data_IF_342766948117
#
_entry.id   IF_342766948117
#
_cell.length_a   1.000
_cell.length_b   1.000
_cell.length_c   1.000
_cell.angle_alpha   90.00
_cell.angle_beta   90.00
_cell.angle_gamma   90.00
#
_symmetry.space_group_name_H-M   'P 1'
#
loop_
_entity.id
_entity.type
_entity.pdbx_description
1 polymer ?
#
# COMPACT_ATOMS: atom_id res chain seq x y z
N UNK A 1 8.92 -18.74 17.17
CA UNK A 1 8.27 -17.97 16.19
C UNK A 1 9.82 -17.10 15.96
N UNK A 2 9.98 -16.39 14.52
CA UNK A 2 11.28 -15.67 14.51
C UNK A 2 10.11 -14.53 14.47
N UNK A 3 11.35 -13.02 15.24
CA UNK A 3 10.79 -11.83 15.57
C UNK A 3 10.81 -11.48 14.03
N UNK A 4 9.70 -10.39 14.03
CA UNK A 4 9.52 -9.89 12.54
C UNK A 4 10.71 -8.97 12.64
N UNK A 5 11.57 -8.66 11.76
CA UNK A 5 12.67 -7.97 11.39
C UNK A 5 12.48 -6.46 11.28
N UNK A 6 11.40 -6.04 11.23
CA UNK A 6 11.20 -4.80 11.15
C UNK A 6 10.67 -3.74 12.36
N UNK A 7 10.34 -4.70 13.66
CA UNK A 7 10.06 -3.94 14.93
C UNK A 7 11.40 -3.20 15.29
N UNK A 8 12.44 -3.80 15.11
CA UNK A 8 13.54 -2.78 15.80
C UNK A 8 13.84 -1.47 15.21
N UNK A 9 13.12 -1.00 13.87
CA UNK A 9 13.35 0.03 13.35
C UNK A 9 12.50 1.11 13.92
N UNK A 10 10.77 0.78 14.51
CA UNK A 10 10.63 1.21 15.69
C UNK A 10 10.44 2.32 16.62
N UNK A 11 10.65 3.40 17.15
CA UNK A 11 10.88 3.53 18.55
C UNK A 11 10.30 2.56 19.31
N UNK A 12 11.37 2.13 20.65
CA UNK A 12 11.30 1.67 21.95
C UNK A 12 10.37 1.50 22.11
N UNK A 13 9.10 2.13 22.86
CA UNK A 13 8.40 2.18 23.26
C UNK A 13 6.54 1.96 22.31
N UNK A 14 7.14 1.61 21.23
CA UNK A 14 6.06 1.44 19.90
C UNK A 14 6.33 -0.31 20.14
N UNK A 15 7.63 -1.16 20.32
CA UNK A 15 7.96 -2.19 19.66
C UNK A 15 7.26 -3.54 20.24
N UNK A 16 6.65 -3.13 21.65
CA UNK A 16 5.92 -4.15 22.40
C UNK A 16 4.71 -4.19 21.57
N UNK A 17 4.13 -3.44 20.92
CA UNK A 17 2.81 -3.35 20.62
C UNK A 17 3.11 -4.03 19.14
N UNK A 18 3.82 -3.38 18.48
CA UNK A 18 4.10 -4.17 16.97
C UNK A 18 4.97 -5.41 16.90
N UNK A 19 4.94 -5.77 17.69
CA UNK A 19 5.50 -7.56 18.15
C UNK A 19 4.29 -8.30 18.41
N UNK A 20 2.79 -7.93 18.24
CA UNK A 20 1.60 -8.11 17.79
C UNK A 20 1.90 -9.21 16.64
N UNK A 21 1.79 -10.55 16.63
CA UNK A 21 1.26 -11.68 16.15
C UNK A 21 0.49 -12.02 15.10
N UNK A 22 0.39 -11.68 14.15
CA UNK A 22 -0.62 -12.25 13.43
C UNK A 22 -1.54 -13.62 13.44
N UNK A 23 -2.92 -13.14 13.25
CA UNK A 23 -3.55 -14.80 12.56
C UNK A 23 -3.08 -14.86 11.02
N UNK A 24 -2.77 -15.81 10.81
CA UNK A 24 -2.32 -16.01 8.95
C UNK A 24 -3.76 -16.68 8.56
N UNK A 25 -4.38 -16.05 7.46
CA UNK A 25 -5.29 -16.80 6.77
C UNK A 25 -5.55 -16.49 5.56
N UNK A 26 -6.21 -17.90 4.30
CA UNK A 26 -5.74 -18.39 3.42
C UNK A 26 -6.74 -17.82 2.11
N UNK A 27 -6.90 -16.71 1.47
CA UNK A 27 -8.05 -17.13 0.47
C UNK A 27 -7.67 -17.11 -0.97
N UNK A 28 -8.62 -18.44 -1.82
CA UNK A 28 -8.33 -18.68 -2.75
C UNK A 28 -9.23 -17.79 -3.48
N UNK A 29 -8.65 -17.04 -4.59
CA UNK A 29 -9.23 -16.46 -5.40
C UNK A 29 -8.23 -16.03 -7.12
N UNK A 30 -9.41 -16.86 -7.75
CA UNK A 30 -8.52 -17.09 -10.01
C UNK A 30 -7.75 -18.30 -9.82
N UNK A 31 -7.37 -19.07 -8.69
CA UNK A 31 -6.07 -20.25 -8.70
C UNK A 31 -5.02 -19.41 -7.67
N UNK A 32 -5.10 -18.00 -7.48
CA UNK A 32 -4.34 -17.38 -6.56
C UNK A 32 -4.46 -18.16 -5.12
N UNK A 33 -3.42 -17.93 -4.13
CA UNK A 33 -3.49 -18.41 -2.77
C UNK A 33 -2.87 -17.45 -2.01
N UNK A 34 -3.66 -16.22 -2.13
CA UNK A 34 -4.01 -15.08 -0.99
C UNK A 34 -3.58 -15.01 0.61
N UNK A 35 -2.50 -14.48 0.89
CA UNK A 35 -2.32 -14.43 2.38
C UNK A 35 -2.84 -13.11 2.84
N UNK A 36 -3.32 -13.45 4.11
CA UNK A 36 -3.96 -12.01 4.58
C UNK A 36 -3.65 -12.09 6.34
N UNK A 37 -2.57 -11.49 6.77
CA UNK A 37 -2.34 -11.46 8.34
C UNK A 37 -3.63 -10.45 8.88
N UNK A 38 -3.82 -10.96 9.81
CA UNK A 38 -4.81 -10.28 10.63
C UNK A 38 -4.82 -10.19 11.84
N UNK A 39 -5.25 -8.96 12.91
CA UNK A 39 -5.85 -8.70 14.12
C UNK A 39 -7.10 -8.76 13.80
N UNK A 40 -7.62 -9.64 14.22
CA UNK A 40 -9.41 -9.38 14.42
C UNK A 40 -9.72 -8.50 15.52
N UNK A 41 -10.62 -7.43 15.60
CA UNK A 41 -10.76 -6.75 16.64
C UNK A 41 -12.62 -6.99 16.53
N UNK A 42 -13.16 -8.03 17.46
CA UNK A 42 -15.36 -7.83 16.89
C UNK A 42 -15.63 -6.80 17.06
N UNK A 43 -15.49 -5.86 18.19
CA UNK A 43 -15.89 -4.94 18.94
C UNK A 43 -15.20 -3.74 18.03
N UNK A 44 -14.88 -3.89 17.26
CA UNK A 44 -13.88 -2.15 16.51
C UNK A 44 -15.22 -1.67 15.74
N UNK A 45 -15.80 -0.43 15.87
CA UNK A 45 -16.59 0.41 14.77
C UNK A 45 -16.36 0.06 13.61
N UNK A 46 -15.44 -0.47 13.19
CA UNK A 46 -14.45 -0.32 11.12
C UNK A 46 -13.96 -1.01 11.42
N UNK A 47 -13.95 -1.37 10.05
CA UNK A 47 -12.53 -2.38 9.57
C UNK A 47 -11.50 -1.43 8.74
N UNK A 48 -10.07 -1.81 9.08
CA UNK A 48 -9.22 -1.41 8.12
C UNK A 48 -8.43 -2.37 7.53
N UNK A 49 -8.23 -2.16 6.03
CA UNK A 49 -7.51 -3.31 5.15
C UNK A 49 -6.06 -2.34 5.18
N UNK A 50 -5.08 -3.00 5.28
CA UNK A 50 -4.14 -2.44 4.90
C UNK A 50 -2.94 -2.97 3.29
N UNK A 51 -3.27 -2.27 2.53
CA UNK A 51 -2.90 -2.47 1.07
C UNK A 51 -1.35 -1.88 1.24
N UNK A 52 -0.37 -3.34 0.52
CA UNK A 52 1.20 -2.37 0.34
C UNK A 52 1.34 -1.90 -1.30
N UNK A 53 2.85 -1.41 -1.50
CA UNK A 53 3.09 -0.84 -2.15
C UNK A 53 4.08 -1.92 -3.24
N UNK A 54 5.14 -1.72 -3.82
CA UNK A 54 5.84 -2.40 -4.42
C UNK A 54 6.90 -2.67 -3.36
N UNK A 55 7.05 -4.03 -3.90
CA UNK A 55 8.17 -4.09 -3.00
C UNK A 55 8.19 -4.53 -1.35
N UNK A 56 6.75 -3.74 -1.07
CA UNK A 56 6.10 -3.89 0.31
C UNK A 56 5.49 -5.69 0.30
N UNK A 57 4.78 -5.93 1.22
CA UNK A 57 4.35 -6.97 1.97
C UNK A 57 3.81 -6.99 3.41
N UNK A 58 2.27 -7.75 3.78
CA UNK A 58 1.84 -8.03 4.96
C UNK A 58 2.71 -7.71 5.95
N UNK A 59 3.91 -8.44 6.34
CA UNK A 59 4.85 -8.80 7.29
C UNK A 59 5.73 -7.78 7.65
N UNK A 60 6.33 -6.69 6.29
CA UNK A 60 7.23 -5.75 6.16
C UNK A 60 6.17 -4.82 7.06
N UNK A 61 4.71 -4.60 6.67
CA UNK A 61 4.28 -2.94 7.25
C UNK A 61 3.47 -3.89 8.60
N UNK A 62 3.31 -5.40 8.94
CA UNK A 62 2.76 -5.29 10.26
C UNK A 62 2.88 -4.83 11.21
N UNK A 63 4.06 -4.18 11.46
CA UNK A 63 4.44 -3.17 12.67
C UNK A 63 3.10 -2.06 12.48
N UNK A 64 3.22 -1.33 11.73
CA UNK A 64 1.99 -0.51 11.40
C UNK A 64 0.69 -0.50 11.73
N UNK A 65 0.78 -2.08 11.17
CA UNK A 65 -0.96 -2.70 11.57
C UNK A 65 -1.28 -2.96 12.98
N UNK A 66 0.08 -3.88 13.74
CA UNK A 66 -0.30 -3.70 15.11
C UNK A 66 -0.50 -2.75 15.61
N UNK A 67 0.65 -1.65 15.49
CA UNK A 67 -0.04 -0.39 16.01
C UNK A 67 -0.81 0.24 15.97
N UNK A 68 -1.99 -0.06 14.91
CA UNK A 68 -3.30 0.69 14.46
C UNK A 68 -4.43 -0.02 15.46
N UNK A 69 -3.94 -2.29 15.32
CA UNK A 69 -4.83 -3.03 16.36
C UNK A 69 -4.96 -2.51 17.55
N UNK A 70 -3.50 -1.91 18.45
CA UNK A 70 -3.52 -1.93 19.35
C UNK A 70 -4.43 -0.44 20.05
N UNK A 71 -4.90 0.13 19.02
CA UNK A 71 -5.66 1.21 18.92
C UNK A 71 -7.38 0.63 19.23
N UNK A 72 -7.48 -0.51 19.52
CA UNK A 72 -8.91 -1.53 19.11
C UNK A 72 -9.52 -1.21 17.90
N UNK A 73 -8.85 -1.50 16.42
CA UNK A 73 -9.05 -1.46 15.41
C UNK A 73 -9.12 -2.93 14.90
N UNK A 74 -9.72 -3.48 14.35
CA UNK A 74 -9.72 -4.47 13.49
C UNK A 74 -9.20 -4.29 12.30
N UNK A 75 -8.29 -4.62 12.18
CA UNK A 75 -7.27 -4.24 11.11
C UNK A 75 -6.50 -5.82 10.12
N UNK A 76 -6.63 -6.02 8.92
CA UNK A 76 -5.59 -6.92 8.23
C UNK A 76 -5.12 -6.20 7.14
N UNK A 77 -3.71 -7.21 6.58
CA UNK A 77 -3.11 -6.86 5.46
C UNK A 77 -2.81 -7.72 4.45
N UNK A 78 -3.04 -7.74 3.61
CA UNK A 78 -2.87 -8.91 2.30
C UNK A 78 -1.19 -8.72 1.67
N UNK A 79 -1.44 -9.95 1.41
CA UNK A 79 -0.11 -10.00 0.26
C UNK A 79 -0.82 -9.58 -0.81
N UNK A 80 -0.79 -9.10 -1.94
CA UNK A 80 -0.53 -9.06 -3.61
C UNK A 80 0.05 -10.22 -4.16
N UNK A 81 -0.19 -10.66 -5.57
CA UNK A 81 0.32 -11.30 -6.38
C UNK A 81 1.61 -10.81 -6.48
N UNK A 82 2.70 -11.79 -6.55
CA UNK A 82 4.20 -11.58 -6.87
C UNK A 82 4.60 -11.25 -5.43
N UNK A 83 3.70 -11.04 -4.41
CA UNK A 83 5.10 -10.36 -2.67
C UNK A 83 4.22 -11.47 -1.80
N UNK A 84 5.14 -11.27 -0.76
CA UNK A 84 4.49 -11.82 0.91
C UNK A 84 4.52 -13.40 0.59
N UNK A 85 3.72 -13.92 0.88
CA UNK A 85 3.65 -15.55 1.23
C UNK A 85 2.35 -15.90 -0.05
N UNK A 86 1.38 -14.75 -0.82
CA UNK A 86 0.72 -15.25 -1.67
C UNK A 86 1.28 -15.87 -2.93
N UNK A 87 0.53 -17.01 -3.85
CA UNK A 87 1.48 -17.76 -4.60
C UNK A 87 0.61 -17.63 -5.69
N UNK A 88 0.86 -17.24 -6.96
CA UNK A 88 0.40 -17.00 -7.95
C UNK A 88 -0.01 -18.52 -8.67
N UNK A 89 -0.40 -19.18 -9.34
CA UNK A 89 -0.44 -19.96 -10.59
C UNK A 89 0.40 -20.11 -11.77
N UNK A 90 0.52 -18.75 -11.99
CA UNK A 90 1.56 -18.36 -12.73
C UNK A 90 1.96 -16.32 -12.90
N UNK A 91 3.09 -16.40 -12.49
CA UNK A 91 3.64 -15.15 -11.81
C UNK A 91 3.66 -14.39 -13.14
N UNK A 92 4.04 -14.77 -14.17
CA UNK A 92 4.50 -14.24 -15.19
C UNK A 92 3.70 -13.40 -16.00
N UNK A 93 2.35 -13.81 -15.17
CA UNK A 93 0.79 -13.84 -16.43
C UNK A 93 0.51 -12.27 -15.31
N UNK A 94 0.74 -12.46 -14.54
CA UNK A 94 0.23 -11.19 -13.40
C UNK A 94 0.21 -9.88 -13.52
N UNK A 95 -0.61 -8.84 -13.55
CA UNK A 95 -0.50 -7.93 -14.29
C UNK A 95 -0.89 -6.69 -13.36
N UNK A 96 -1.07 -5.78 -12.88
CA UNK A 96 -1.84 -4.83 -12.17
C UNK A 96 -3.50 -4.61 -12.10
N UNK A 97 -3.60 -4.58 -13.12
CA UNK A 97 -5.39 -5.26 -13.25
C UNK A 97 -5.62 -6.63 -11.90
N UNK A 98 -4.92 -7.54 -12.13
CA UNK A 98 -5.01 -8.44 -11.29
C UNK A 98 -4.93 -8.26 -9.27
N UNK A 99 -4.31 -6.99 -9.46
CA UNK A 99 -4.32 -6.21 -8.04
C UNK A 99 -5.52 -5.67 -7.78
N UNK A 100 -5.97 -4.74 -8.63
CA UNK A 100 -7.12 -4.09 -8.46
C UNK A 100 -8.22 -5.07 -8.53
N UNK A 101 -8.44 -6.09 -9.17
CA UNK A 101 -9.63 -6.91 -9.48
C UNK A 101 -9.57 -7.49 -8.18
N UNK A 102 -8.67 -8.00 -7.59
CA UNK A 102 -8.18 -9.12 -6.19
C UNK A 102 -8.85 -8.55 -5.40
N UNK A 103 -8.67 -6.70 -4.95
CA UNK A 103 -9.00 -6.16 -4.41
C UNK A 103 -10.27 -5.80 -4.28
N UNK A 104 -11.19 -5.95 -5.26
CA UNK A 104 -12.53 -5.25 -5.17
C UNK A 104 -13.44 -6.72 -5.10
N UNK A 105 -12.69 -7.80 -5.49
CA UNK A 105 -13.23 -9.49 -4.72
C UNK A 105 -13.01 -9.36 -3.29
N UNK A 106 -11.92 -9.26 -2.87
CA UNK A 106 -11.48 -9.51 -1.73
C UNK A 106 -12.64 -8.45 -0.70
N UNK A 107 -12.82 -7.45 -0.86
CA UNK A 107 -13.51 -6.36 -0.28
C UNK A 107 -15.25 -6.95 -0.29
N UNK A 108 -15.17 -7.16 -1.35
CA UNK A 108 -16.57 -7.96 -1.24
C UNK A 108 -16.97 -9.43 -0.43
N UNK A 109 -16.29 -10.34 -0.83
CA UNK A 109 -15.76 -11.67 -0.16
C UNK A 109 -16.21 -11.14 1.30
N UNK A 110 -15.06 -10.26 2.06
CA UNK A 110 -15.19 -9.87 3.54
C UNK A 110 -15.78 -9.26 4.14
N UNK A 111 -16.77 -8.44 3.08
CA UNK A 111 -17.69 -7.27 4.12
C UNK A 111 -18.76 -7.93 4.56
N UNK A 112 -19.01 -7.06 5.88
CA UNK A 112 -19.85 -7.41 6.95
C UNK A 112 -20.43 -6.15 7.38
N UNK A 113 -21.40 -5.84 8.25
CA UNK A 113 -22.08 -4.62 8.76
C UNK A 113 -20.86 -4.03 9.28
N UNK A 114 -20.03 -3.46 9.13
CA UNK A 114 -19.20 -2.54 9.75
C UNK A 114 -18.48 -1.85 8.79
N UNK A 115 -18.31 -0.54 8.29
CA UNK A 115 -17.26 0.16 7.23
C UNK A 115 -16.34 -0.46 6.83
N UNK A 116 -15.71 -0.49 6.28
CA UNK A 116 -14.24 -0.14 5.72
C UNK A 116 -13.66 0.70 5.05
N UNK A 117 -12.13 0.75 5.77
CA UNK A 117 -11.32 1.73 5.28
C UNK A 117 -10.01 1.23 4.97
N UNK A 118 -9.66 1.57 3.80
CA UNK A 118 -8.56 1.28 3.22
C UNK A 118 -7.36 1.64 3.44
N UNK A 119 -6.19 1.49 4.11
CA UNK A 119 -4.73 1.81 4.40
C UNK A 119 -4.10 1.93 3.30
N UNK A 120 -3.65 2.89 2.44
CA UNK A 120 -2.95 2.53 0.86
C UNK A 120 -0.93 2.65 1.01
N UNK A 121 -0.17 1.65 1.29
CA UNK A 121 1.07 3.00 1.42
C UNK A 121 1.75 2.46 0.20
N UNK A 122 2.31 3.61 -0.19
CA UNK A 122 3.09 3.95 -1.54
C UNK A 122 2.09 3.93 -2.38
N UNK A 123 2.63 3.22 -3.36
CA UNK A 123 1.48 3.17 -5.18
C UNK A 123 0.42 2.14 -4.45
N UNK A 124 0.38 1.64 -3.47
CA UNK A 124 -0.68 0.92 -2.59
C UNK A 124 -1.83 2.34 -2.46
N UNK A 125 -1.74 3.22 -2.11
CA UNK A 125 -2.51 4.37 -1.99
C UNK A 125 -3.41 4.53 -3.19
N UNK A 126 -2.77 5.01 -4.19
CA UNK A 126 -3.81 5.36 -6.03
C UNK A 126 -4.62 4.17 -6.07
N UNK A 127 -3.67 2.70 -5.60
CA UNK A 127 -4.41 1.42 -5.75
C UNK A 127 -5.92 1.32 -4.90
N UNK A 128 -5.38 1.86 -4.21
CA UNK A 128 -6.43 1.83 -2.62
C UNK A 128 -8.02 2.33 -3.16
N UNK A 129 -6.99 3.65 -3.37
CA UNK A 129 -8.20 4.78 -4.16
C UNK A 129 -8.67 4.41 -5.39
N UNK A 130 -8.89 4.03 -6.55
CA UNK A 130 -8.78 2.95 -7.11
C UNK A 130 -10.23 1.80 -6.82
N UNK A 131 -9.73 0.91 -6.53
CA UNK A 131 -10.71 -0.19 -5.46
C UNK A 131 -11.83 0.99 -5.14
N UNK A 132 -11.40 1.86 -4.13
CA UNK A 132 -13.05 2.51 -3.86
C UNK A 132 -13.49 3.70 -4.64
N UNK A 133 -12.84 3.72 -6.19
CA UNK A 133 -14.02 4.25 -6.82
C UNK A 133 -14.64 3.29 -7.70
N UNK A 134 -14.42 1.89 -7.43
CA UNK A 134 -15.01 1.15 -7.73
C UNK A 134 -15.87 0.09 -7.20
N UNK A 135 -15.84 0.00 -6.12
CA UNK A 135 -16.67 -0.72 -4.76
C UNK A 135 -17.32 0.50 -3.88
N UNK A 136 -18.87 -0.10 -3.93
CA UNK A 136 -19.25 0.96 -2.77
C UNK A 136 -19.36 0.53 -1.43
N UNK A 137 -18.50 -0.76 -1.15
CA UNK A 137 -18.12 -1.04 -0.34
C UNK A 137 -16.99 -0.29 0.88
N UNK A 138 -16.44 0.82 -0.26
CA UNK A 138 -15.02 1.26 0.50
C UNK A 138 -15.63 2.10 1.15
N UNK A 139 -15.40 2.61 2.45
CA UNK A 139 -16.37 4.03 3.13
C UNK A 139 -15.27 4.87 3.30
N UNK A 140 -14.07 5.16 3.17
CA UNK A 140 -13.12 5.77 3.29
C UNK A 140 -11.72 5.58 2.54
N UNK A 141 -10.96 6.55 2.45
CA UNK A 141 -9.84 6.08 2.08
C UNK A 141 -8.66 6.64 3.18
N UNK A 142 -7.48 5.94 3.73
CA UNK A 142 -5.81 6.75 4.12
C UNK A 142 -4.68 6.03 3.04
N UNK A 143 -4.21 6.96 2.83
CA UNK A 143 -3.14 6.91 1.99
C UNK A 143 -2.04 7.27 2.03
N UNK A 144 0.09 6.61 1.95
CA UNK A 144 0.69 7.45 2.37
C UNK A 144 0.96 7.94 1.16
N UNK A 145 1.15 7.60 -0.30
CA UNK A 145 0.77 8.76 -1.43
C UNK A 145 -0.21 8.32 -2.23
N UNK A 146 -0.62 9.27 -3.32
CA UNK A 146 -1.19 9.48 -4.64
C UNK A 146 -0.47 9.50 -6.00
N UNK A 147 0.40 8.29 -6.35
CA UNK A 147 1.24 8.35 -7.15
C UNK A 147 0.56 8.36 -8.81
N UNK A 148 0.32 9.02 -9.15
CA UNK A 148 -0.63 9.06 -10.46
C UNK A 148 0.90 8.52 -11.65
N UNK A 149 0.43 7.15 -12.49
CA UNK A 149 1.51 6.59 -13.09
C UNK A 149 1.58 7.02 -14.38
N UNK A 150 0.40 8.43 -14.70
CA UNK A 150 0.44 8.94 -15.63
C UNK A 150 0.87 10.15 -15.70
N UNK A 151 1.46 10.73 -14.30
CA UNK A 151 2.51 12.03 -14.27
C UNK A 151 3.49 11.58 -14.98
N UNK A 152 4.61 12.36 -15.67
CA UNK A 152 5.88 11.89 -15.74
C UNK A 152 6.66 12.29 -14.76
N UNK A 153 6.56 13.22 -14.20
CA UNK A 153 7.42 13.22 -12.87
C UNK A 153 6.95 12.47 -11.94
N UNK A 154 5.65 11.75 -11.68
CA UNK A 154 5.53 10.63 -10.65
C UNK A 154 6.30 9.60 -11.63
N UNK A 155 6.64 9.44 -12.73
CA UNK A 155 7.43 8.28 -13.15
C UNK A 155 9.15 8.25 -13.20
N UNK A 156 9.64 9.65 -12.69
CA UNK A 156 10.64 9.97 -12.94
C UNK A 156 11.33 10.00 -10.98
N UNK A 157 10.85 10.00 -10.13
CA UNK A 157 10.34 9.90 -8.36
C UNK A 157 10.43 8.08 -8.39
N UNK A 158 9.20 7.83 -8.98
CA UNK A 158 8.78 5.85 -8.98
C UNK A 158 10.36 5.51 -9.33
N UNK A 159 10.90 5.46 -10.10
CA UNK A 159 12.11 4.42 -11.04
C UNK A 159 13.40 4.76 -10.35
N UNK A 160 14.44 3.88 -10.34
CA UNK A 160 15.99 4.19 -9.55
C UNK A 160 16.55 4.95 -10.71
N UNK A 161 16.02 4.88 -12.37
CA UNK A 161 16.45 5.38 -13.46
C UNK A 161 16.37 7.04 -13.26
N UNK A 162 15.69 7.51 -12.06
CA UNK A 162 15.00 8.79 -12.07
C UNK A 162 14.45 9.70 -13.58
N UNK A 163 15.16 10.51 -14.28
CA UNK A 163 14.70 11.07 -15.37
C UNK A 163 14.42 9.93 -16.60
N UNK A 164 15.28 8.91 -16.81
CA UNK A 164 14.89 7.92 -17.50
C UNK A 164 14.13 7.45 -17.12
N UNK A 165 13.58 7.26 -16.11
CA UNK A 165 11.85 6.55 -15.96
C UNK A 165 10.83 6.95 -16.81
N UNK A 166 10.79 8.47 -17.08
CA UNK A 166 9.84 8.93 -18.07
C UNK A 166 9.26 8.17 -19.47
N UNK A 167 11.04 7.49 -19.74
CA UNK A 167 10.80 6.20 -21.17
C UNK A 167 10.54 5.20 -20.99
N UNK A 168 9.90 5.18 -19.12
CA UNK A 168 9.09 4.10 -19.33
C UNK A 168 7.76 3.56 -19.77
N UNK A 169 6.92 4.62 -19.76
CA UNK A 169 5.68 4.32 -20.66
C UNK A 169 6.04 4.07 -22.33
N UNK A 170 6.80 4.99 -23.01
CA UNK A 170 6.92 4.33 -24.60
C UNK A 170 7.47 2.89 -24.31
N UNK A 171 8.62 2.79 -23.58
CA UNK A 171 9.34 0.65 -23.43
C UNK A 171 8.21 0.19 -22.63
N UNK A 172 6.95 0.83 -21.79
CA UNK A 172 6.59 -0.24 -21.84
C UNK A 172 5.32 -0.75 -22.75
N UNK A 173 4.96 -0.19 -23.88
CA UNK A 173 5.04 -1.06 -25.06
C UNK A 173 5.53 -2.21 -25.39
N UNK A 174 6.81 -2.05 -25.92
CA UNK A 174 8.06 -2.99 -25.84
C UNK A 174 7.42 -4.32 -24.96
N UNK A 175 6.85 -4.06 -23.80
CA UNK A 175 7.12 -5.77 -23.19
C UNK A 175 5.99 -6.29 -22.92
N UNK A 176 6.16 -6.91 -24.35
CA UNK A 176 4.83 -7.85 -24.89
C UNK A 176 5.43 -9.12 -24.92
N UNK A 177 4.67 -10.22 -25.44
CA UNK A 177 4.65 -11.52 -25.93
C UNK A 177 5.39 -12.23 -24.81
N UNK A 178 6.88 -12.81 -24.90
CA UNK A 178 7.48 -13.30 -24.10
C UNK A 178 8.56 -12.41 -23.02
N UNK A 179 8.94 -11.32 -23.95
CA UNK A 179 9.30 -10.29 -23.41
C UNK A 179 8.82 -9.49 -21.56
N UNK A 180 7.37 -9.92 -22.17
CA UNK A 180 6.23 -9.27 -21.13
C UNK A 180 6.38 -10.11 -19.35
N UNK A 181 6.53 -11.93 -19.69
CA UNK A 181 7.17 -12.71 -19.10
C UNK A 181 8.42 -12.22 -18.23
N UNK A 182 9.47 -11.82 -18.66
CA UNK A 182 10.47 -11.57 -18.20
C UNK A 182 10.86 -11.25 -16.63
N UNK A 183 11.13 -11.51 -15.64
CA UNK A 183 11.21 -11.84 -13.97
C UNK A 183 12.42 -10.67 -14.13
N UNK A 184 12.28 -9.66 -13.43
CA UNK A 184 13.12 -8.66 -12.86
C UNK A 184 12.87 -8.39 -11.78
N UNK A 185 14.32 -8.53 -10.42
CA UNK A 185 14.07 -8.09 -9.13
C UNK A 185 13.68 -6.64 -8.76
N UNK A 186 12.52 -6.33 -8.10
CA UNK A 186 11.56 -4.85 -7.55
C UNK A 186 12.97 -3.65 -7.65
N UNK A 187 14.22 -4.45 -6.58
CA UNK A 187 15.23 -3.26 -6.00
C UNK A 187 16.13 -2.93 -7.26
N UNK A 188 15.83 -4.20 -8.70
CA UNK A 188 16.64 -3.10 -9.76
C UNK A 188 15.92 -1.88 -10.63
N UNK A 189 14.43 -1.97 -10.09
CA UNK A 189 13.42 -1.09 -10.84
C UNK A 189 13.62 0.44 -9.72
N UNK A 190 12.73 -0.16 -8.99
CA UNK A 190 12.28 0.80 -7.86
C UNK A 190 13.71 1.34 -7.15
N UNK A 191 13.32 2.45 -6.67
CA UNK A 191 14.48 2.98 -5.67
C UNK A 191 14.41 2.93 -4.51
N UNK A 192 14.26 1.74 -3.63
CA UNK A 192 14.16 1.34 -2.26
C UNK A 192 15.80 1.83 -1.53
N UNK A 193 16.19 2.47 -1.75
CA UNK A 193 18.00 3.01 -1.34
C UNK A 193 17.05 4.78 -0.73
N UNK A 194 15.53 5.04 -0.96
CA UNK A 194 15.04 6.14 -0.77
C UNK A 194 13.57 5.41 0.06
N UNK A 195 13.60 4.13 0.64
CA UNK A 195 12.66 3.90 1.35
C UNK A 195 12.80 4.89 2.95
N UNK A 196 13.71 4.89 3.66
CA UNK A 196 13.73 5.22 4.97
C UNK A 196 14.71 6.14 5.04
N UNK A 197 14.83 7.05 6.31
CA UNK A 197 16.23 8.02 6.62
C UNK A 197 17.42 6.93 7.05
N UNK A 198 16.89 5.59 7.47
CA UNK A 198 17.34 5.04 8.03
C UNK A 198 18.38 3.74 6.90
N UNK A 199 19.15 3.87 6.82
CA UNK A 199 19.55 2.65 5.68
C UNK A 199 19.94 1.33 5.58
N UNK A 200 20.18 1.10 7.38
CA UNK A 200 19.98 -0.29 7.40
C UNK A 200 18.66 -0.96 6.99
N UNK A 201 16.79 -0.04 7.49
CA UNK A 201 15.75 -0.43 6.83
C UNK A 201 15.80 -0.24 5.63
N UNK A 202 16.23 0.31 4.90
CA UNK A 202 16.39 0.50 3.55
C UNK A 202 16.91 -0.67 2.86
N UNK A 203 18.32 -1.21 3.26
CA UNK A 203 18.54 -1.98 2.86
C UNK A 203 17.53 -3.46 3.30
N UNK A 204 17.24 -3.27 4.34
CA UNK A 204 16.48 -4.47 4.53
C UNK A 204 15.07 -4.66 3.58
N UNK A 205 14.30 -3.60 3.18
CA UNK A 205 13.59 -3.44 2.53
C UNK A 205 14.49 -3.88 1.10
N UNK A 206 15.41 -3.38 0.76
CA UNK A 206 15.95 -3.73 -0.91
C UNK A 206 16.24 -5.53 -0.61
N UNK A 207 16.78 -6.15 0.08
CA UNK A 207 16.94 -7.41 0.19
C UNK A 207 15.90 -8.58 0.21
N UNK A 208 14.78 -8.04 1.18
CA UNK A 208 13.52 -8.92 1.47
C UNK A 208 13.17 -9.47 0.18
N UNK A 209 13.19 -11.19 0.22
CA UNK A 209 13.04 -11.87 -0.80
C UNK A 209 11.01 -12.02 -0.57
N UNK A 210 10.75 -11.59 0.08
CA UNK A 210 8.85 -11.20 -0.10
C UNK A 210 8.22 -9.67 -0.90
N UNK A 211 9.55 -8.83 -0.50
CA UNK A 211 9.40 -7.13 -0.84
C UNK A 211 10.32 -7.10 -1.91
N UNK A 212 10.96 -6.08 -1.30
CA UNK A 212 12.39 -5.91 -2.46
C UNK A 212 13.23 -6.49 -3.43
N UNK A 213 13.21 -7.76 -3.27
CA UNK A 213 14.16 -8.61 -3.40
C UNK A 213 12.84 -9.48 -4.62
N UNK A 214 11.86 -9.53 -4.65
CA UNK A 214 10.96 -10.16 -5.27
C UNK A 214 11.51 -9.81 -6.62
N UNK A 215 11.00 -11.06 -7.61
CA UNK A 215 10.67 -10.95 -8.83
C UNK A 215 9.48 -10.43 -9.10
N UNK A 216 9.28 -9.96 -10.02
CA UNK A 216 8.14 -9.25 -11.20
C UNK A 216 8.32 -9.67 -12.69
N UNK A 217 7.10 -9.64 -13.27
CA UNK A 217 7.07 -9.99 -14.41
C UNK A 217 7.46 -8.15 -15.12
N UNK A 218 8.18 -8.04 -16.53
CA UNK A 218 8.17 -7.12 -16.84
C UNK A 218 6.66 -6.41 -17.49
N UNK A 219 5.77 -7.02 -17.68
CA UNK A 219 4.80 -6.77 -18.20
C UNK A 219 4.01 -5.95 -16.72
N UNK A 220 4.05 -6.92 -15.89
CA UNK A 220 3.45 -6.38 -14.27
C UNK A 220 4.09 -4.56 -14.20
N UNK A 221 5.14 -4.14 -14.62
CA UNK A 221 5.49 -2.96 -14.68
C UNK A 221 4.55 -1.96 -15.31
N UNK A 222 5.09 -2.98 -17.02
CA UNK A 222 4.06 -2.18 -18.02
C UNK A 222 2.58 -1.94 -17.68
N UNK A 223 2.21 -3.04 -17.27
CA UNK A 223 0.71 -2.67 -16.83
C UNK A 223 0.34 -1.38 -16.04
N UNK A 224 0.87 -1.59 -14.83
CA UNK A 224 0.91 -0.43 -14.28
C UNK A 224 1.11 1.06 -15.04
N UNK A 225 2.17 1.34 -15.79
CA UNK A 225 2.48 2.54 -15.97
C UNK A 225 1.67 2.70 -17.41
N UNK A 226 0.49 1.91 -17.33
CA UNK A 226 0.13 2.54 -18.55
C UNK A 226 -1.63 2.00 -17.94
N UNK A 227 -2.01 1.57 -16.67
CA UNK A 227 -2.90 1.75 -16.22
C UNK A 227 -3.95 2.86 -15.98
N UNK A 228 -4.96 3.08 -16.34
CA UNK A 228 -5.98 4.31 -16.31
C UNK A 228 -6.65 4.11 -15.24
N UNK A 229 -6.21 4.63 -14.53
CA UNK A 229 -7.01 5.13 -12.90
C UNK A 229 -7.90 6.08 -13.30
N UNK A 230 -9.18 5.74 -12.45
CA UNK A 230 -10.02 6.42 -12.38
C UNK A 230 -9.98 7.96 -12.12
N UNK A 231 -10.51 8.48 -12.70
CA UNK A 231 -10.38 10.35 -12.36
C UNK A 231 -10.51 10.37 -11.17
N UNK A 232 -9.35 11.71 -10.29
CA UNK A 232 -9.98 11.83 -8.80
C UNK A 232 -11.46 12.65 -8.81
N UNK A 233 -11.61 13.49 -9.73
CA UNK A 233 -13.24 14.04 -9.50
C UNK A 233 -14.31 13.22 -10.25
N UNK A 234 -14.00 11.71 -9.94
CA UNK A 234 -14.90 10.85 -10.22
C UNK A 234 -15.16 10.14 -9.20
N UNK A 235 -14.32 10.17 -8.28
CA UNK A 235 -14.55 9.48 -6.82
C UNK A 235 -14.61 10.04 -5.81
N UNK A 236 -15.72 9.95 -5.19
CA UNK A 236 -16.65 10.84 -4.28
C UNK A 236 -15.89 10.36 -2.71
N UNK A 237 -15.64 9.13 -2.57
CA UNK A 237 -14.77 8.69 -1.19
C UNK A 237 -14.24 9.49 -1.05
N UNK A 238 -14.31 9.83 0.62
CA UNK A 238 -13.57 10.53 1.46
C UNK A 238 -12.24 9.83 1.12
N UNK A 239 -11.10 10.56 1.42
CA UNK A 239 -9.79 10.43 1.01
C UNK A 239 -8.56 11.29 2.17
N UNK A 240 -7.92 10.62 2.93
CA UNK A 240 -6.99 11.14 3.88
C UNK A 240 -5.40 10.94 3.23
N UNK A 241 -4.87 11.98 2.34
CA UNK A 241 -3.61 12.32 2.76
C UNK A 241 -2.11 11.96 3.58
N UNK A 242 -2.15 10.97 4.28
CA UNK A 242 -1.48 10.65 5.63
C UNK A 242 0.70 10.74 4.95
N UNK A 243 0.84 12.07 4.42
CA UNK A 243 2.13 11.69 3.68
C UNK A 243 3.38 12.31 4.69
N UNK A 244 4.18 11.63 4.54
CA UNK A 244 5.58 11.51 5.32
C UNK A 244 6.25 12.65 5.39
N UNK A 245 7.04 12.93 5.99
CA UNK A 245 7.53 14.67 5.41
C UNK A 245 8.17 15.14 5.53
N UNK A 246 9.30 14.01 5.78
CA UNK A 246 10.65 13.54 5.28
C UNK A 246 11.04 12.58 4.31
N UNK A 247 9.51 12.63 3.14
CA UNK A 247 9.94 11.49 1.94
C UNK A 247 10.60 12.09 1.05
N UNK A 248 12.08 11.34 1.06
CA UNK A 248 13.04 11.72 -0.06
C UNK A 248 12.90 11.17 -1.32
N UNK A 249 11.66 10.30 -1.31
CA UNK A 249 11.58 9.47 -2.54
C UNK A 249 10.01 10.54 -3.05
N UNK A 250 9.35 10.70 -2.60
CA UNK A 250 8.24 11.32 -3.31
C UNK A 250 7.39 12.49 -2.67
N UNK A 251 7.90 13.20 -2.95
CA UNK A 251 7.70 14.80 -2.53
C UNK A 251 6.04 14.93 -2.69
N UNK A 252 5.64 15.21 -1.62
CA UNK A 252 3.62 15.20 -1.27
C UNK A 252 3.09 16.27 -2.73
N UNK A 253 3.90 17.07 -3.42
CA UNK A 253 3.60 17.98 -4.60
C UNK A 253 2.77 16.67 -5.29
N UNK A 254 3.06 15.95 -5.35
CA UNK A 254 2.73 14.55 -6.50
C UNK A 254 1.27 14.45 -6.63
N UNK A 255 1.22 13.97 -4.76
CA UNK A 255 -0.03 13.31 -4.26
C UNK A 255 -1.01 14.29 -4.36
N UNK A 256 -0.27 15.47 -3.40
CA UNK A 256 -1.31 17.06 -3.33
C UNK A 256 -1.71 17.11 -5.02
N UNK A 257 -1.56 17.12 -6.12
CA UNK A 257 -1.91 17.18 -7.49
C UNK A 257 -3.36 16.45 -7.57
N UNK A 258 -3.13 15.32 -6.87
CA UNK A 258 -4.32 14.16 -7.01
C UNK A 258 -5.05 14.29 -6.23
N UNK A 259 -5.06 14.80 -4.89
CA UNK A 259 -5.47 14.71 -3.95
C UNK A 259 -6.91 16.47 -4.30
N UNK A 260 -6.00 17.50 -4.43
CA UNK A 260 -7.12 18.51 -4.80
C UNK A 260 -7.85 18.45 -6.31
N UNK A 261 -7.73 17.39 -6.70
CA UNK A 261 -9.05 16.95 -7.70
C UNK A 261 -10.27 16.35 -7.42
N UNK A 262 -10.23 15.49 -6.06
CA UNK A 262 -10.90 14.43 -5.79
C UNK A 262 -12.31 15.33 -5.05
N UNK A 263 -13.41 14.56 -6.06
CA UNK A 263 -14.73 14.90 -6.12
C UNK A 263 -15.19 15.13 -4.70
N UNK A 264 -14.70 13.86 -3.57
CA UNK A 264 -15.41 14.01 -2.28
C UNK A 264 -14.81 14.55 -1.40
N UNK A 265 -14.51 13.97 0.16
CA UNK A 265 -13.73 14.96 1.27
C UNK A 265 -12.84 14.27 0.98
N UNK A 266 -11.62 15.76 0.92
CA UNK A 266 -10.52 15.35 0.91
C UNK A 266 -9.18 15.95 1.83
N UNK A 267 -8.71 15.55 2.80
CA UNK A 267 -7.47 15.62 3.94
C UNK A 267 -6.36 15.32 3.73
N UNK A 268 -5.38 16.34 3.77
CA UNK A 268 -3.88 16.36 4.06
C UNK A 268 -3.57 16.19 5.11
N UNK A 269 -2.88 15.23 5.75
CA UNK A 269 -1.92 14.99 7.05
C UNK A 269 -0.56 14.94 6.75
N UNK A 270 0.39 16.26 7.28
CA UNK A 270 1.64 15.56 6.81
C UNK A 270 2.56 15.05 8.16
N UNK A 271 3.04 14.08 7.93
CA UNK A 271 3.17 13.13 9.28
C UNK A 271 4.59 13.42 9.71
N UNK A 272 5.11 14.15 10.56
CA UNK A 272 6.28 14.58 11.18
C UNK A 272 7.47 13.68 11.62
N UNK A 273 8.54 14.62 10.67
CA UNK A 273 10.01 13.82 10.81
C UNK A 273 9.99 11.95 9.83
N UNK A 274 9.44 11.73 9.70
CA UNK A 274 9.17 10.03 9.54
C UNK A 274 9.51 10.30 7.82
N UNK A 275 10.16 9.31 7.03
CA UNK A 275 10.63 8.80 5.69
C UNK A 275 9.95 8.47 5.02
N UNK A 276 9.60 7.85 3.59
CA UNK A 276 8.59 6.93 2.87
C UNK A 276 8.25 6.05 3.64
N UNK A 277 9.20 4.75 4.07
CA UNK A 277 8.31 4.16 5.12
C UNK A 277 8.09 4.92 6.51
N UNK A 278 7.12 5.05 7.12
CA UNK A 278 6.93 6.03 8.50
C UNK A 278 7.17 5.16 9.54
N UNK A 279 8.36 5.05 10.22
CA UNK A 279 8.61 4.36 11.22
C UNK A 279 9.11 5.12 12.44
N UNK A 280 9.63 6.17 12.07
CA UNK A 280 10.27 7.42 12.93
C UNK A 280 8.77 8.17 13.92
N UNK A 281 9.20 8.94 14.95
CA UNK A 281 7.92 9.30 15.88
C UNK A 281 8.26 10.72 15.60
N UNK A 282 7.89 11.94 15.21
CA UNK A 282 6.23 11.18 15.70
C UNK A 282 5.57 10.86 14.86
N UNK A 283 6.13 11.27 13.62
CA UNK A 283 5.24 10.43 11.99
C UNK A 283 4.47 9.59 11.95
N UNK A 284 5.30 8.34 12.69
CA UNK A 284 4.58 7.30 13.35
C UNK A 284 3.21 7.34 13.90
N UNK A 285 3.17 7.56 15.11
CA UNK A 285 2.10 7.83 16.16
C UNK A 285 1.22 8.85 15.48
N UNK A 286 1.73 9.73 14.97
CA UNK A 286 0.16 10.59 13.95
C UNK A 286 -0.74 9.72 12.70
N UNK A 287 0.21 8.59 12.14
CA UNK A 287 -0.23 7.54 11.59
C UNK A 287 -1.14 6.88 11.90
N UNK A 288 -0.73 6.20 12.89
CA UNK A 288 -1.38 5.74 13.68
C UNK A 288 -2.56 6.16 14.31
N UNK A 289 -2.50 7.45 14.94
CA UNK A 289 -3.71 7.81 15.42
C UNK A 289 -4.41 8.70 14.86
N UNK A 290 -4.26 8.41 13.81
CA UNK A 290 -4.83 9.41 12.14
C UNK A 290 -5.82 8.16 11.43
N UNK A 291 -5.12 7.14 11.35
CA UNK A 291 -5.80 5.76 10.72
C UNK A 291 -6.87 5.68 11.86
N UNK A 292 -6.45 5.15 13.19
CA UNK A 292 -7.57 5.02 14.09
C UNK A 292 -8.27 5.69 14.34
N UNK A 293 -8.64 7.34 14.12
CA UNK A 293 -9.78 8.32 14.36
C UNK A 293 -10.52 8.65 13.50
N UNK A 294 -9.72 8.06 11.68
CA UNK A 294 -10.37 7.96 10.94
C UNK A 294 -11.36 6.91 10.67
N UNK A 295 -11.26 5.15 10.77
CA UNK A 295 -11.99 4.41 11.31
C UNK A 295 -13.31 4.58 12.67
N UNK A 296 -13.04 5.26 13.82
CA UNK A 296 -13.95 5.66 14.69
C UNK A 296 -14.66 6.61 13.89
N UNK A 297 -14.51 7.51 13.30
CA UNK A 297 -15.44 8.41 12.60
C UNK A 297 -16.38 7.78 11.92
N UNK A 298 -15.47 6.97 10.82
CA UNK A 298 -16.77 6.41 9.92
C UNK A 298 -17.48 5.44 10.43
N UNK A 299 -17.02 4.61 11.62
CA UNK A 299 -17.92 3.73 12.30
C UNK A 299 -19.24 4.56 12.74
N UNK A 300 -18.78 5.56 13.74
CA UNK A 300 -20.15 6.51 14.20
C UNK A 300 -21.02 6.82 13.29
N UNK A 301 -20.79 7.33 12.02
CA UNK A 301 -21.52 7.78 11.27
C UNK A 301 -22.30 6.80 10.49
N UNK A 302 -21.75 5.38 10.71
CA UNK A 302 -22.76 4.29 10.43
C UNK A 302 -24.05 4.17 11.07
N UNK A 303 -23.87 4.04 12.07
CA UNK A 303 -24.42 3.98 13.35
C UNK A 303 -25.86 4.72 13.50
N UNK A 304 -25.28 6.14 13.45
CA UNK A 304 -26.63 6.92 12.99
C UNK A 304 -27.32 6.75 11.49
#
# INVERSE_FOLDING_TARGET
MQANPYVPFLPPHHQHAASLVPRSTWWRWHGHRVHIARAPEPGAPARVLLVHGAGGHSGALWPIAALVASRGIDISADDLPLYGRTRSPVPAAVRYDTWVDLLIDLVEAERDHRPLVILGASIGGLLAYEVAARSPHVAAVAATCLLDPGNLHARAHMTRAGALGVLGGPLSVLARGGLARTMVSMSAVANLRRMSRDRALSRLCSIDPRGGAARVPLGFLASYLRFTHTPPERNRTPVTLLHPGRDAWTPVELSARVLSRAAGPADLVILRECGHFPVEDPGITELVDAVAGLARRIGSQSEA
#
